data_IF_465538427886
#
_entry.id   IF_465538427886
#
_cell.length_a   1.000
_cell.length_b   1.000
_cell.length_c   1.000
_cell.angle_alpha   90.00
_cell.angle_beta   90.00
_cell.angle_gamma   90.00
#
_symmetry.space_group_name_H-M   'P 1'
#
loop_
_entity.id
_entity.type
_entity.pdbx_description
1 polymer ?
#
# COMPACT_ATOMS: atom_id res chain seq x y z
N UNK A 1 8.18 -27.18 -22.75
CA UNK A 1 8.67 -26.48 -20.96
C UNK A 1 7.66 -26.32 -19.87
N UNK A 2 8.76 -26.32 -19.01
CA UNK A 2 7.99 -26.31 -17.77
C UNK A 2 7.04 -24.64 -17.57
N UNK A 3 5.79 -25.25 -16.86
CA UNK A 3 5.10 -24.09 -16.48
C UNK A 3 5.02 -23.76 -14.77
N UNK A 4 5.03 -23.00 -14.52
CA UNK A 4 4.93 -22.43 -12.91
C UNK A 4 3.98 -21.70 -12.62
N UNK A 5 2.78 -21.73 -11.80
CA UNK A 5 2.23 -21.37 -11.26
C UNK A 5 2.62 -20.24 -10.06
N UNK A 6 2.42 -19.25 -9.75
CA UNK A 6 2.01 -18.33 -8.53
C UNK A 6 1.18 -18.95 -6.87
N UNK A 7 2.03 -18.83 -6.32
CA UNK A 7 1.58 -19.68 -5.16
C UNK A 7 0.61 -18.29 -4.77
N UNK A 8 -0.65 -19.21 -4.35
CA UNK A 8 -1.53 -18.22 -3.56
C UNK A 8 -0.70 -17.94 -2.30
N UNK A 9 -0.83 -16.03 -2.35
CA UNK A 9 -0.89 -15.60 -0.88
C UNK A 9 -1.65 -14.85 -0.07
N UNK A 10 -1.62 -14.63 1.04
CA UNK A 10 -2.60 -13.78 1.49
C UNK A 10 -1.86 -12.56 2.03
N UNK A 11 -2.37 -11.29 1.78
CA UNK A 11 -1.29 -10.42 2.22
C UNK A 11 -2.50 -9.46 3.32
N UNK A 12 -1.83 -8.09 3.56
CA UNK A 12 -2.35 -7.52 4.55
C UNK A 12 -2.56 -5.96 3.84
N UNK A 13 -3.78 -5.29 3.62
CA UNK A 13 -4.03 -3.97 2.87
C UNK A 13 -4.56 -3.25 3.73
N UNK A 14 -4.62 -2.24 3.46
CA UNK A 14 -5.06 -0.86 4.23
C UNK A 14 -5.06 0.28 3.07
N UNK A 15 -6.58 0.88 2.64
CA UNK A 15 -6.85 1.74 1.86
C UNK A 15 -6.33 3.33 2.33
N UNK A 16 -5.64 3.94 2.03
CA UNK A 16 -5.37 5.49 2.01
C UNK A 16 -6.10 6.41 1.83
N UNK A 17 -6.86 7.28 2.50
CA UNK A 17 -7.75 8.04 2.14
C UNK A 17 -7.55 9.70 3.25
N UNK A 18 -6.22 9.61 3.26
CA UNK A 18 -5.69 11.37 3.35
C UNK A 18 -5.82 11.12 4.67
N UNK A 19 -6.08 12.26 5.48
CA UNK A 19 -5.92 12.82 6.75
C UNK A 19 -7.26 11.78 7.43
N UNK A 20 -8.36 11.69 6.74
CA UNK A 20 -9.03 10.13 7.21
C UNK A 20 -8.21 9.10 7.93
N UNK A 21 -7.24 8.74 7.54
CA UNK A 21 -7.03 7.09 8.37
C UNK A 21 -5.67 6.83 8.51
N UNK A 22 -4.66 8.65 8.06
CA UNK A 22 -3.37 8.46 8.00
C UNK A 22 -2.84 7.86 9.30
N UNK A 23 -3.84 8.16 10.60
CA UNK A 23 -2.70 7.73 12.04
C UNK A 23 -3.29 6.17 11.85
N UNK A 24 -4.28 5.46 11.17
CA UNK A 24 -4.68 3.87 10.85
C UNK A 24 -3.53 3.39 10.12
N UNK A 25 -3.12 4.30 9.08
CA UNK A 25 -2.32 3.67 8.41
C UNK A 25 -0.66 3.56 8.90
N UNK A 26 -0.56 4.71 9.66
CA UNK A 26 1.08 4.85 10.63
C UNK A 26 0.99 3.52 11.56
N UNK A 27 0.38 3.48 12.02
CA UNK A 27 0.33 1.83 12.79
C UNK A 27 -0.11 1.18 12.30
N UNK A 28 -0.46 0.51 10.63
CA UNK A 28 -0.48 -0.70 9.92
C UNK A 28 1.25 -0.83 9.44
N UNK A 29 2.23 0.70 9.06
CA UNK A 29 3.01 0.23 8.94
C UNK A 29 4.29 -0.08 10.30
N UNK A 30 3.72 0.74 11.23
CA UNK A 30 4.79 0.78 12.30
C UNK A 30 5.59 1.81 12.57
N UNK A 31 5.22 2.77 11.89
CA UNK A 31 6.28 3.86 12.14
C UNK A 31 5.10 5.70 11.16
N UNK A 32 5.83 6.56 11.81
CA UNK A 32 5.31 7.49 11.38
C UNK A 32 5.74 7.95 9.81
N UNK A 33 4.90 8.50 8.98
CA UNK A 33 5.03 8.44 7.65
C UNK A 33 4.94 9.79 7.33
N UNK A 34 5.70 10.30 6.06
CA UNK A 34 5.58 11.86 5.80
C UNK A 34 4.41 11.90 4.89
N UNK A 35 3.70 12.94 5.25
CA UNK A 35 2.19 13.48 4.42
C UNK A 35 3.20 14.48 3.67
N UNK A 36 2.87 14.39 2.57
CA UNK A 36 3.02 16.38 1.77
C UNK A 36 2.17 16.61 0.98
N UNK A 37 1.68 18.10 1.06
CA UNK A 37 0.44 18.86 0.71
C UNK A 37 0.66 19.28 -0.77
N UNK A 38 0.03 19.35 -1.84
CA UNK A 38 0.53 19.83 -2.97
C UNK A 38 -0.75 19.75 -3.61
N UNK A 39 -1.14 20.82 -3.34
CA UNK A 39 -2.33 21.65 -3.70
C UNK A 39 -3.76 21.48 -2.88
N UNK A 40 -4.41 20.75 -3.35
CA UNK A 40 -5.52 19.80 -2.39
C UNK A 40 -4.97 18.18 -1.78
N UNK A 41 -3.61 17.64 -2.87
CA UNK A 41 -3.45 16.47 -2.12
C UNK A 41 -2.70 15.87 -0.97
N UNK A 42 -2.90 14.71 -0.75
CA UNK A 42 -2.14 14.62 0.61
C UNK A 42 -1.28 13.37 0.28
N UNK A 43 -0.06 13.31 -0.17
CA UNK A 43 0.60 12.25 -1.08
C UNK A 43 1.61 11.89 0.36
N UNK A 44 1.76 10.67 0.73
CA UNK A 44 2.29 9.73 1.48
C UNK A 44 3.34 9.28 1.04
N UNK A 45 4.66 9.29 1.80
CA UNK A 45 5.64 8.82 1.17
C UNK A 45 5.76 7.65 2.17
N UNK A 46 6.39 6.65 1.14
CA UNK A 46 6.64 5.27 1.72
C UNK A 46 7.96 4.82 1.25
N UNK A 47 8.73 4.69 2.66
CA UNK A 47 10.40 4.31 2.17
C UNK A 47 10.46 2.79 1.87
N UNK A 48 10.82 2.43 0.72
CA UNK A 48 10.94 0.72 0.35
C UNK A 48 12.58 0.23 0.17
N UNK A 49 12.98 -0.58 0.05
CA UNK A 49 13.98 -0.84 -0.53
C UNK A 49 14.55 -0.68 -1.86
N UNK A 50 14.30 -0.07 -2.58
CA UNK A 50 13.71 0.34 -4.38
C UNK A 50 13.81 1.91 -4.26
N UNK A 51 13.85 2.96 -2.55
CA UNK A 51 13.95 3.72 -2.80
C UNK A 51 12.03 4.48 -2.25
N UNK A 52 11.98 5.73 -2.38
CA UNK A 52 10.87 6.07 -1.70
C UNK A 52 9.81 6.03 -3.26
N UNK A 53 8.44 5.43 -2.33
CA UNK A 53 7.43 5.42 -3.00
C UNK A 53 6.49 6.23 -2.74
N UNK A 54 5.56 6.67 -3.58
CA UNK A 54 4.46 8.25 -3.12
C UNK A 54 2.62 7.18 -2.97
N UNK A 55 2.35 7.76 -1.97
CA UNK A 55 0.95 7.17 -2.58
C UNK A 55 0.06 8.21 -2.19
N UNK A 56 -1.45 7.88 -3.29
CA UNK A 56 -1.93 9.06 -3.42
C UNK A 56 -3.66 8.93 -2.37
N UNK A 57 -4.45 9.17 -2.15
CA UNK A 57 -5.72 9.24 -1.65
C UNK A 57 -6.35 8.27 -2.40
N UNK A 58 -6.96 7.02 -1.98
CA UNK A 58 -7.27 5.83 -2.84
C UNK A 58 -6.84 4.90 -2.84
N UNK A 59 -5.26 4.98 -2.68
CA UNK A 59 -4.11 3.87 -3.05
C UNK A 59 -4.12 3.02 -1.42
N UNK A 60 -3.25 1.77 -2.36
CA UNK A 60 -3.95 0.75 -0.79
C UNK A 60 -2.79 0.63 -0.47
N UNK A 61 -2.43 0.57 0.47
CA UNK A 61 -0.38 0.26 1.16
C UNK A 61 -1.03 -0.99 1.55
N UNK A 62 -0.11 -2.15 1.15
CA UNK A 62 -0.14 -3.22 0.63
C UNK A 62 1.21 -3.73 2.17
N UNK A 63 1.03 -4.84 3.16
CA UNK A 63 1.92 -5.39 3.44
C UNK A 63 2.31 -6.88 2.81
N UNK A 64 3.59 -6.72 2.19
CA UNK A 64 4.01 -7.75 1.66
C UNK A 64 4.59 -8.75 2.68
N UNK A 65 4.93 -10.53 1.78
CA UNK A 65 5.10 -11.35 2.22
C UNK A 65 5.96 -11.33 3.66
N UNK A 66 6.98 -10.62 3.23
CA UNK A 66 7.99 -10.21 3.81
C UNK A 66 8.50 -9.11 5.03
N UNK A 67 7.17 -8.51 4.96
CA UNK A 67 7.03 -7.67 5.78
C UNK A 67 7.31 -5.96 5.18
N UNK A 68 7.54 -5.87 4.19
CA UNK A 68 7.78 -4.73 3.36
C UNK A 68 6.42 -4.27 3.00
N UNK A 69 6.50 -2.76 2.72
CA UNK A 69 5.32 -2.30 2.60
C UNK A 69 5.75 -1.35 1.16
N UNK A 70 4.11 -1.20 0.10
CA UNK A 70 4.01 -0.64 -0.74
C UNK A 70 2.79 0.22 -1.32
N UNK A 71 2.73 1.03 -1.93
CA UNK A 71 1.31 1.55 -2.73
C UNK A 71 1.33 1.18 -3.73
N UNK A 72 0.00 0.66 -3.79
CA UNK A 72 -0.82 -0.09 -5.28
C UNK A 72 -1.93 1.18 -5.64
N UNK A 73 -1.90 1.15 -6.64
CA UNK A 73 -3.38 1.64 -7.57
C UNK A 73 -4.72 1.18 -7.23
N UNK A 74 -5.67 1.41 -7.18
CA UNK A 74 -7.07 1.07 -6.49
C UNK A 74 -7.22 -0.04 -7.63
N UNK A 75 -7.53 0.53 -8.67
CA UNK A 75 -7.67 -0.47 -9.93
C UNK A 75 -7.39 -1.72 -10.26
N UNK A 76 -5.70 -1.46 -10.00
CA UNK A 76 -4.51 -2.73 -9.75
C UNK A 76 -4.58 -3.70 -8.76
N UNK A 77 -4.90 -2.77 -7.85
CA UNK A 77 -5.35 -3.86 -6.60
C UNK A 77 -6.59 -4.63 -6.75
N UNK A 78 -7.81 -4.08 -7.43
CA UNK A 78 -8.86 -4.73 -7.43
C UNK A 78 -9.09 -5.97 -8.68
N UNK A 79 -7.91 -5.66 -9.47
CA UNK A 79 -7.64 -6.39 -10.36
C UNK A 79 -6.96 -7.73 -9.75
N UNK A 80 -5.77 -7.55 -9.01
CA UNK A 80 -5.01 -8.09 -8.43
C UNK A 80 -5.71 -9.30 -7.20
N UNK A 81 -6.32 -8.79 -6.28
CA UNK A 81 -6.55 -9.38 -5.00
C UNK A 81 -8.01 -9.26 -4.57
N UNK A 82 -8.52 -10.15 -4.01
CA UNK A 82 -9.60 -10.15 -3.66
C UNK A 82 -9.74 -10.72 -1.78
N UNK A 83 -11.34 -10.34 -1.86
CA UNK A 83 -10.85 -10.70 -0.03
C UNK A 83 -11.01 -11.91 0.27
N UNK A 84 -9.88 -12.39 1.21
CA UNK A 84 -9.57 -13.77 2.14
C UNK A 84 -10.63 -13.75 2.99
N UNK A 85 -11.14 -14.42 3.15
CA UNK A 85 -12.10 -14.82 4.19
C UNK A 85 -12.26 -16.26 5.20
#
# INVERSE_FOLDING_TARGET
>A
MPKYRKKPVVIEAVQYLGKQNYQDICKFVGKELTMEYMDTEQILTIETLEGELKANKGDYIIKGVQGEFYPCKPDIFEKTYEPAE
#
